data_IF_993071183058
#
_entry.id   IF_993071183058
#
_cell.length_a   1.000
_cell.length_b   1.000
_cell.length_c   1.000
_cell.angle_alpha   90.00
_cell.angle_beta   90.00
_cell.angle_gamma   90.00
#
_symmetry.space_group_name_H-M   'P 1'
#
loop_
_entity.id
_entity.type
_entity.pdbx_description
1 polymer ?
#
# COMPACT_ATOMS: atom_id res chain seq x y z
N UNK A 1 -11.87 13.79 16.68
CA UNK A 1 -12.12 13.30 15.29
C UNK A 1 -12.44 11.84 15.02
N UNK A 2 -13.80 11.93 14.28
CA UNK A 2 -14.20 10.03 13.73
C UNK A 2 -13.53 9.60 13.22
N UNK A 3 -12.80 8.44 13.34
CA UNK A 3 -12.28 7.20 12.32
C UNK A 3 -12.95 7.04 11.44
N UNK A 4 -12.09 7.62 10.13
CA UNK A 4 -13.24 6.94 8.78
C UNK A 4 -12.96 5.67 8.65
N UNK A 5 -12.08 4.77 9.11
CA UNK A 5 -11.82 3.40 9.01
C UNK A 5 -11.46 2.79 9.94
N UNK A 6 -11.42 1.29 10.23
CA UNK A 6 -11.22 0.23 11.32
C UNK A 6 -10.03 0.49 11.25
N UNK A 7 -9.46 0.21 9.92
CA UNK A 7 -8.00 0.09 9.96
C UNK A 7 -6.85 1.44 9.20
N UNK A 8 -7.51 2.58 9.92
CA UNK A 8 -7.30 3.87 8.95
C UNK A 8 -6.45 3.48 7.47
N UNK A 9 -7.13 2.67 6.87
CA UNK A 9 -5.91 2.69 5.53
C UNK A 9 -4.39 2.17 5.42
N UNK A 10 -4.61 1.06 6.49
CA UNK A 10 -3.33 0.09 6.55
C UNK A 10 -3.57 -0.62 7.04
N UNK A 11 -2.71 -2.34 6.52
CA UNK A 11 -2.73 -3.45 6.79
C UNK A 11 -1.75 -3.73 7.68
N UNK A 12 -1.15 -2.65 8.60
CA UNK A 12 0.13 -3.29 9.39
C UNK A 12 -0.51 -4.06 10.56
N UNK A 13 -1.44 -4.29 11.11
CA UNK A 13 -2.16 -4.32 12.47
C UNK A 13 -1.23 -3.71 13.47
N UNK A 14 -0.24 -4.38 14.31
CA UNK A 14 0.35 -4.03 15.45
C UNK A 14 1.61 -3.76 15.76
N UNK A 15 2.54 -4.09 14.44
CA UNK A 15 3.57 -3.51 13.70
C UNK A 15 3.94 -2.01 13.96
N UNK A 16 4.93 -1.60 14.68
CA UNK A 16 5.18 -0.12 14.91
C UNK A 16 5.93 0.84 13.39
N UNK A 17 6.73 -0.28 12.53
CA UNK A 17 7.05 0.28 11.08
C UNK A 17 6.78 -1.05 9.96
N UNK A 18 6.81 -0.12 8.59
CA UNK A 18 7.26 -1.32 7.63
C UNK A 18 7.99 -0.40 6.50
N UNK A 19 8.31 -1.34 5.91
CA UNK A 19 9.11 -0.50 4.35
C UNK A 19 7.95 0.27 3.33
N UNK A 20 9.13 1.48 2.64
CA UNK A 20 8.15 2.06 1.23
C UNK A 20 8.22 0.67 0.04
N UNK A 21 7.31 1.76 -0.83
CA UNK A 21 7.84 1.24 -1.91
C UNK A 21 7.41 2.43 -2.88
N UNK A 22 7.79 2.80 -4.29
CA UNK A 22 7.59 3.45 -4.86
C UNK A 22 6.51 3.57 -5.49
N UNK A 23 5.49 4.55 -6.05
CA UNK A 23 4.19 4.53 -6.46
C UNK A 23 4.68 4.41 -8.12
N UNK A 24 3.79 3.70 -9.14
CA UNK A 24 4.48 3.67 -10.37
C UNK A 24 4.13 4.52 -11.37
N UNK A 25 3.09 5.25 -10.75
CA UNK A 25 2.24 6.22 -11.44
C UNK A 25 3.11 7.90 -11.29
N UNK A 26 3.64 8.27 -9.86
CA UNK A 26 4.37 9.72 -9.67
C UNK A 26 5.45 9.03 -8.98
N UNK A 27 6.53 8.11 -8.72
CA UNK A 27 7.47 7.78 -8.26
C UNK A 27 7.45 8.04 -6.43
N UNK A 28 6.47 8.78 -5.91
CA UNK A 28 6.23 8.81 -4.19
C UNK A 28 6.09 7.55 -3.57
N UNK A 29 6.87 7.61 -2.50
CA UNK A 29 7.10 6.58 -1.29
C UNK A 29 6.06 6.42 -0.42
N UNK A 30 5.73 5.27 -0.96
CA UNK A 30 4.07 4.80 -0.07
C UNK A 30 4.13 3.92 0.92
N UNK A 31 3.65 3.54 1.97
CA UNK A 31 3.97 2.12 2.85
C UNK A 31 3.73 1.12 2.32
N UNK A 32 4.33 0.09 1.79
CA UNK A 32 4.09 -1.11 1.40
C UNK A 32 2.76 -1.86 1.82
N UNK A 33 2.02 -1.45 3.29
CA UNK A 33 0.42 -1.88 3.85
C UNK A 33 -0.08 -1.15 3.06
N UNK A 34 -0.32 0.22 2.84
CA UNK A 34 -1.00 1.15 2.24
C UNK A 34 -1.32 1.23 0.92
N UNK A 35 0.17 0.79 -0.21
CA UNK A 35 -0.28 0.54 -1.46
C UNK A 35 -1.01 0.00 -1.91
N UNK A 36 -2.09 0.04 -3.15
CA UNK A 36 -2.59 -0.51 -4.04
C UNK A 36 -1.99 -1.05 -4.44
N UNK A 37 -1.75 -3.10 -4.69
CA UNK A 37 -0.92 -3.59 -5.29
C UNK A 37 -2.63 -4.48 -6.30
N UNK A 38 -1.81 -4.78 -7.54
CA UNK A 38 -2.21 -5.01 -8.72
C UNK A 38 -1.37 -6.04 -9.21
N UNK A 39 -1.57 -7.57 -9.19
CA UNK A 39 -0.84 -8.18 -10.08
C UNK A 39 -1.83 -8.37 -11.30
N UNK A 40 -0.90 -8.30 -12.52
CA UNK A 40 -1.09 -8.25 -13.86
C UNK A 40 -0.17 -9.66 -14.60
N UNK A 41 -1.02 -10.54 -14.79
CA UNK A 41 -0.05 -11.82 -15.36
C UNK A 41 -0.71 -11.50 -17.00
N UNK A 42 0.81 -11.32 -17.71
CA UNK A 42 0.64 -11.04 -18.85
C UNK A 42 1.91 -11.86 -19.90
N UNK A 43 0.40 -12.54 -20.27
CA UNK A 43 1.26 -13.56 -21.36
C UNK A 43 1.95 -12.56 -22.70
N UNK A 44 3.08 -13.31 -23.44
CA UNK A 44 4.09 -12.79 -23.61
C UNK A 44 3.91 -13.05 -24.94
N UNK A 45 2.54 -12.47 -25.78
CA UNK A 45 2.32 -12.64 -26.92
C UNK A 45 3.55 -12.84 -27.82
#
# INVERSE_FOLDING_TARGET
>A
MPKKRKSRGRRKGSKGKVPRVQCSMCGQLIPRDKAKKVTVTRYLV
#
